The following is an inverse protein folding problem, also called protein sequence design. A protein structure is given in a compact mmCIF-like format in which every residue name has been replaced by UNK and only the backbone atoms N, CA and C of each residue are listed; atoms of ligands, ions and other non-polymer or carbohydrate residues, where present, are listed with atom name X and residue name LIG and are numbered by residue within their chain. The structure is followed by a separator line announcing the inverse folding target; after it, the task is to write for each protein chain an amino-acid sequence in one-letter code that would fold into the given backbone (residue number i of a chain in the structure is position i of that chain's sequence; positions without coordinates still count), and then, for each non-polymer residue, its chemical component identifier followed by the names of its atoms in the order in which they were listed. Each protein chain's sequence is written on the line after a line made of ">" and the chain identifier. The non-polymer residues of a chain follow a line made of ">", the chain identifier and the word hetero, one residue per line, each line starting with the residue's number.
data_IF_897632860416
#
_entry.id   IF_897632860416
#
_cell.length_a   1.000
_cell.length_b   1.000
_cell.length_c   1.000
_cell.angle_alpha   90.00
_cell.angle_beta   90.00
_cell.angle_gamma   90.00
#
_symmetry.space_group_name_H-M   'P 1'
#
loop_
_entity.id
_entity.type
_entity.pdbx_description
1 polymer ?
#
# COMPACT_ATOMS: atom_id res chain seq x y z
N UNK A 1 17.84 4.88 -0.06
CA UNK A 1 16.98 5.93 -1.32
C UNK A 1 16.11 5.45 -1.40
N UNK A 2 15.07 6.85 -1.81
CA UNK A 2 13.73 7.24 -1.23
C UNK A 2 12.41 6.18 -2.39
N UNK A 3 13.34 5.41 -3.85
CA UNK A 3 12.65 5.23 -4.70
C UNK A 3 12.62 3.36 -3.99
N UNK A 4 13.84 3.00 -3.55
CA UNK A 4 14.19 1.90 -2.83
C UNK A 4 13.54 0.95 -2.16
N UNK A 5 12.49 0.41 -2.29
CA UNK A 5 11.94 -0.52 -1.17
C UNK A 5 12.64 -0.72 -0.13
N UNK A 6 12.02 -1.02 1.10
CA UNK A 6 12.66 -1.57 2.50
C UNK A 6 12.13 -2.86 2.59
N UNK A 7 10.73 -3.25 2.32
CA UNK A 7 10.23 -4.48 2.43
C UNK A 7 9.62 -4.32 1.39
N UNK A 8 9.35 -5.76 0.89
CA UNK A 8 9.04 -6.67 -0.35
C UNK A 8 7.70 -7.37 -0.08
N UNK A 9 6.98 -7.55 -0.29
CA UNK A 9 6.08 -9.01 -0.11
C UNK A 9 5.49 -9.54 -1.36
N UNK A 10 4.92 -10.64 -1.62
CA UNK A 10 4.57 -11.53 -2.64
C UNK A 10 3.27 -10.77 -2.63
N UNK A 11 2.10 -10.70 -1.44
CA UNK A 11 0.92 -9.86 -1.74
C UNK A 11 0.42 -9.52 -0.35
N UNK A 12 -0.53 -8.58 -0.35
CA UNK A 12 -1.13 -8.39 1.23
C UNK A 12 -0.92 -9.56 2.15
N UNK A 13 -1.90 -10.75 1.55
CA UNK A 13 -1.67 -11.73 2.89
C UNK A 13 0.07 -11.85 3.52
N UNK A 14 0.27 -11.84 2.88
CA UNK A 14 2.22 -11.83 3.24
C UNK A 14 2.07 -10.85 4.56
N UNK A 15 1.96 -9.85 4.74
CA UNK A 15 1.72 -9.21 5.55
C UNK A 15 1.55 -9.34 6.97
N UNK A 16 2.17 -10.02 8.01
CA UNK A 16 1.48 -10.67 8.83
C UNK A 16 1.64 -9.69 10.16
N UNK A 17 0.52 -9.61 11.28
CA UNK A 17 0.50 -9.01 12.48
C UNK A 17 1.69 -8.64 13.58
N UNK A 18 2.72 -10.11 13.40
CA UNK A 18 3.75 -10.43 14.19
C UNK A 18 4.81 -9.49 13.50
N UNK A 19 5.04 -9.38 12.04
CA UNK A 19 5.83 -8.58 11.26
C UNK A 19 5.98 -7.03 11.58
N UNK A 20 3.96 -6.48 11.46
CA UNK A 20 3.90 -5.11 12.23
C UNK A 20 3.63 -4.83 13.64
N UNK A 21 4.01 -6.29 14.64
CA UNK A 21 4.54 -5.69 15.77
C UNK A 21 5.99 -5.73 16.04
N UNK A 22 6.57 -6.69 15.20
CA UNK A 22 8.13 -6.04 15.53
C UNK A 22 9.01 -4.84 14.89
N UNK A 23 8.09 -4.47 14.34
CA UNK A 23 8.47 -3.16 13.46
C UNK A 23 8.14 -1.79 13.84
N UNK A 24 7.05 -2.13 15.01
CA UNK A 24 6.12 -0.98 16.40
C UNK A 24 5.20 -0.20 14.93
N UNK A 25 4.39 -1.17 14.15
CA UNK A 25 3.96 -0.38 13.21
C UNK A 25 2.34 -0.95 13.62
N UNK A 26 1.53 -0.01 13.66
CA UNK A 26 0.32 -0.26 14.97
C UNK A 26 -1.32 -0.18 13.26
N UNK A 27 -0.64 0.94 12.70
CA UNK A 27 -1.55 1.30 11.50
C UNK A 27 -0.94 1.33 9.91
N UNK A 28 -1.94 0.73 8.76
CA UNK A 28 -1.77 0.49 7.60
C UNK A 28 -2.50 1.35 7.00
N UNK A 29 -2.06 2.58 5.77
CA UNK A 29 -2.41 2.99 4.32
C UNK A 29 -2.39 2.26 3.58
N UNK A 30 -3.26 2.25 2.81
CA UNK A 30 -3.55 0.86 1.97
C UNK A 30 -3.95 1.14 0.63
N UNK A 31 -3.51 0.96 -0.46
CA UNK A 31 -3.85 1.39 -2.16
C UNK A 31 -4.86 0.41 -2.20
N UNK A 32 -5.64 0.80 -3.40
CA UNK A 32 -6.42 0.03 -3.93
C UNK A 32 -6.21 -0.65 -5.17
N UNK A 33 -6.11 -0.06 -6.19
CA UNK A 33 -5.83 -0.87 -7.44
C UNK A 33 -4.39 -1.96 -7.11
N UNK A 34 -4.03 -3.02 -7.94
CA UNK A 34 -3.33 -4.04 -7.93
C UNK A 34 -2.97 -4.33 -6.31
N UNK A 35 -3.34 -3.56 -5.42
CA UNK A 35 -2.95 -4.03 -3.97
C UNK A 35 -3.81 -4.69 -3.24
N UNK A 36 -5.42 -4.27 -2.90
CA UNK A 36 -6.33 -4.96 -2.56
C UNK A 36 -7.48 -5.85 -3.62
N UNK A 37 -7.24 -4.73 -4.38
CA UNK A 37 -7.73 -5.40 -6.01
C UNK A 37 -6.96 -5.82 -7.19
N UNK A 38 -7.82 -6.48 -8.33
CA UNK A 38 -6.93 -6.29 -9.09
C UNK A 38 -7.40 -4.70 -10.01
N UNK A 39 -6.61 -4.67 -10.82
CA UNK A 39 -6.72 -2.91 -11.40
C UNK A 39 -7.95 -2.91 -12.07
N UNK A 40 -8.42 -1.51 -11.84
CA UNK A 40 -9.79 -1.24 -12.11
C UNK A 40 -10.89 -1.87 -11.43
N UNK A 41 -10.59 -3.05 -10.88
CA UNK A 41 -12.27 -3.98 -10.12
C UNK A 41 -12.70 -3.50 -8.83
N UNK A 42 -13.55 -3.90 -8.39
CA UNK A 42 -14.66 -3.54 -7.47
C UNK A 42 -13.80 -4.85 -6.71
N UNK A 43 -14.20 -6.26 -6.77
CA UNK A 43 -14.00 -7.55 -6.58
C UNK A 43 -13.17 -7.33 -5.45
N UNK A 44 -13.19 -7.80 -3.84
CA UNK A 44 -12.38 -8.18 -3.32
C UNK A 44 -12.55 -9.62 -2.45
N UNK A 45 -10.93 -10.59 -3.15
CA UNK A 45 -10.69 -11.68 -3.07
C UNK A 45 -10.92 -12.03 -1.22
N UNK A 46 -11.64 -13.72 -1.33
CA UNK A 46 -11.58 -13.62 0.24
C UNK A 46 -10.39 -14.04 0.88
N UNK A 47 -9.48 -14.61 0.20
CA UNK A 47 -8.28 -14.31 0.62
C UNK A 47 -8.05 -12.93 1.52
N UNK A 48 -8.25 -11.55 0.83
CA UNK A 48 -7.87 -10.46 1.04
C UNK A 48 -8.65 -10.10 2.07
N UNK A 49 -9.83 -10.46 1.52
CA UNK A 49 -11.07 -10.35 3.08
C UNK A 49 -10.91 -10.88 4.38
N UNK A 50 -10.11 -11.74 4.47
CA UNK A 50 -10.41 -12.93 5.75
C UNK A 50 -8.66 -12.34 6.26
N UNK A 51 -7.40 -11.53 5.57
CA UNK A 51 -6.49 -10.60 5.72
C UNK A 51 -6.94 -9.57 6.54
N UNK A 52 -7.91 -8.60 6.00
CA UNK A 52 -8.53 -7.37 6.80
C UNK A 52 -9.13 -8.02 8.38
N UNK A 53 -9.77 -8.87 8.37
CA UNK A 53 -10.28 -9.41 9.35
C UNK A 53 -9.45 -9.49 10.26
N UNK A 54 -8.04 -10.13 9.93
CA UNK A 54 -7.24 -10.73 10.69
C UNK A 54 -6.63 -9.53 11.46
N UNK A 55 -5.93 -8.27 10.50
CA UNK A 55 -5.64 -7.18 10.79
C UNK A 55 -6.39 -6.90 11.71
N UNK A 56 -7.81 -6.39 11.94
CA UNK A 56 -8.91 -5.90 12.54
C UNK A 56 -8.51 -6.72 13.93
N UNK A 57 -8.24 -7.81 13.88
CA UNK A 57 -8.40 -8.73 15.19
C UNK A 57 -7.16 -8.79 16.29
N UNK A 58 -5.95 -7.97 15.28
CA UNK A 58 -4.83 -8.11 15.97
C UNK A 58 -4.38 -6.54 16.35
N UNK A 59 -6.12 -5.65 16.11
CA UNK A 59 -5.93 -4.45 16.74
C UNK A 59 -5.24 -3.14 15.91
N UNK A 60 -5.30 -3.60 14.34
CA UNK A 60 -4.04 -3.36 13.80
C UNK A 60 -5.39 -1.95 12.64
N UNK A 61 -5.18 -0.66 12.91
CA UNK A 61 -5.84 0.38 12.37
C UNK A 61 -5.65 0.73 10.79
N UNK A 62 -6.78 0.54 9.94
CA UNK A 62 -6.55 0.60 8.34
C UNK A 62 -7.29 1.75 7.65
N UNK A 63 -6.64 2.02 6.62
CA UNK A 63 -7.55 3.17 5.78
C UNK A 63 -6.97 3.06 4.36
N UNK A 64 -7.95 3.47 3.99
CA UNK A 64 -7.50 3.73 2.34
C UNK A 64 -6.90 5.30 1.77
N UNK A 65 -5.96 4.88 1.26
CA UNK A 65 -5.79 6.11 0.42
C UNK A 65 -5.17 6.02 -1.01
N UNK A 66 -5.96 6.73 -1.54
CA UNK A 66 -6.06 6.15 -3.17
C UNK A 66 -6.13 7.46 -4.28
N UNK A 67 -5.33 7.30 -5.71
CA UNK A 67 -5.29 8.84 -6.19
C UNK A 67 -6.67 9.01 -7.09
N UNK A 68 -7.85 7.99 -7.05
CA UNK A 68 -8.59 7.85 -7.63
C UNK A 68 -10.18 8.83 -7.01
N UNK A 69 -10.98 9.65 -7.87
CA UNK A 69 -12.01 10.19 -7.28
C UNK A 69 -12.67 9.32 -5.88
N UNK A 70 -13.21 10.43 -5.61
CA UNK A 70 -14.39 9.66 -4.45
C UNK A 70 -15.79 9.33 -4.83
N UNK A 71 -15.77 9.25 -6.13
CA UNK A 71 -17.00 8.22 -6.98
C UNK A 71 -16.58 6.89 -7.26
N UNK A 72 -15.10 6.82 -7.09
CA UNK A 72 -14.25 5.54 -7.55
C UNK A 72 -14.20 4.81 -6.23
N UNK A 73 -13.79 5.45 -5.03
CA UNK A 73 -13.07 4.77 -3.91
C UNK A 73 -13.83 4.63 -3.09
N UNK A 74 -15.34 5.04 -3.06
CA UNK A 74 -15.98 5.04 -2.02
C UNK A 74 -17.16 3.88 -1.82
N UNK A 75 -17.61 3.50 -3.01
CA UNK A 75 -18.64 2.22 -3.07
C UNK A 75 -17.72 1.08 -2.57
N UNK A 76 -16.21 1.24 -2.66
CA UNK A 76 -15.26 0.13 -2.38
C UNK A 76 -15.15 -0.01 -0.94
N UNK A 77 -14.25 1.35 -0.25
CA UNK A 77 -14.34 1.50 0.96
C UNK A 77 -15.80 1.22 2.20
N UNK A 78 -16.46 1.38 1.56
CA UNK A 78 -17.90 1.19 2.01
C UNK A 78 -17.76 -0.20 2.31
N UNK A 79 -18.01 -1.25 1.24
CA UNK A 79 -17.93 -2.38 1.11
C UNK A 79 -17.15 -3.41 2.02
N UNK A 80 -16.02 -3.11 2.21
CA UNK A 80 -15.16 -3.53 2.92
C UNK A 80 -14.93 -2.87 4.33
N UNK A 81 -15.70 -1.63 5.06
CA UNK A 81 -15.80 -1.09 5.95
C UNK A 81 -14.68 -0.54 6.39
N UNK A 82 -14.23 0.44 5.70
CA UNK A 82 -12.69 1.20 5.74
C UNK A 82 -13.07 2.70 5.65
N UNK A 83 -12.41 3.51 6.64
CA UNK A 83 -12.19 5.14 6.31
C UNK A 83 -10.97 5.02 4.79
N UNK A 84 -11.31 6.13 3.74
CA UNK A 84 -10.53 6.55 3.10
C UNK A 84 -10.56 7.61 2.72
N UNK A 85 -9.43 7.98 2.30
CA UNK A 85 -8.91 9.26 1.25
C UNK A 85 -8.61 9.47 -0.02
N UNK A 86 -9.32 9.81 -0.66
CA UNK A 86 -9.94 9.84 -2.35
C UNK A 86 -8.92 10.78 -2.48
N UNK A 87 -8.46 11.12 -3.87
CA UNK A 87 -7.43 12.16 -4.77
C UNK A 87 -5.98 12.39 -3.60
N UNK A 88 -5.72 11.71 -3.51
CA UNK A 88 -4.70 11.58 -1.94
C UNK A 88 -3.39 12.54 -2.93
N UNK A 89 -3.31 12.62 -4.01
CA UNK A 89 -2.29 13.51 -4.89
C UNK A 89 -0.74 12.37 -4.54
N UNK A 90 -1.12 10.81 -4.52
CA UNK A 90 0.62 10.55 -4.47
C UNK A 90 0.90 10.68 -5.64
N UNK A 91 2.33 10.64 -5.76
CA UNK A 91 3.59 10.72 -5.13
C UNK A 91 4.05 11.81 -3.99
N UNK A 92 2.88 13.00 -3.36
CA UNK A 92 3.07 13.65 -2.88
C UNK A 92 2.48 13.66 -1.54
N UNK A 93 2.57 13.56 -0.57
CA UNK A 93 2.30 13.25 0.83
C UNK A 93 0.57 13.91 1.72
N UNK A 94 -0.17 14.60 0.97
CA UNK A 94 -1.61 15.09 1.49
C UNK A 94 -2.23 14.37 2.13
N UNK A 95 -2.39 13.00 1.13
CA UNK A 95 -3.41 11.99 1.47
C UNK A 95 -2.95 11.20 2.91
N UNK A 96 -1.78 11.09 2.65
CA UNK A 96 -1.06 10.13 4.06
C UNK A 96 -1.57 10.96 4.99
N UNK A 97 -0.68 12.49 5.15
CA UNK A 97 -1.14 13.41 6.39
C UNK A 97 -2.34 13.11 6.73
N UNK A 98 -3.34 13.85 6.10
CA UNK A 98 -4.52 13.36 6.44
C UNK A 98 -4.72 11.71 6.71
N UNK A 99 -4.70 11.06 6.56
CA UNK A 99 -4.88 9.59 6.78
C UNK A 99 -4.19 9.65 7.98
N UNK A 100 -2.58 10.02 8.20
CA UNK A 100 -2.40 9.78 9.61
C UNK A 100 -3.14 10.25 10.83
N UNK A 101 -3.74 11.85 10.61
CA UNK A 101 -4.03 12.40 11.65
C UNK A 101 -5.30 11.98 12.03
N UNK A 102 -6.01 10.83 11.20
CA UNK A 102 -7.51 10.74 11.01
C UNK A 102 -7.21 9.49 11.96
N UNK A 103 -6.08 8.79 11.89
CA UNK A 103 -5.77 7.43 13.13
C UNK A 103 -5.39 7.57 13.85
N UNK A 104 -5.06 8.75 14.72
CA UNK A 104 -4.55 9.53 15.73
C UNK A 104 -2.66 8.84 15.99
N UNK A 105 -1.99 8.13 14.88
CA UNK A 105 -0.78 7.66 15.21
C UNK A 105 0.50 8.73 14.92
N UNK A 106 1.19 7.92 15.55
CA UNK A 106 2.69 8.74 15.08
C UNK A 106 3.48 8.56 13.70
N UNK A 107 4.25 8.78 13.12
CA UNK A 107 5.31 8.62 11.73
C UNK A 107 5.59 7.16 11.86
N UNK A 108 5.98 7.06 12.93
CA UNK A 108 6.55 5.34 13.69
C UNK A 108 6.13 4.43 13.59
N UNK A 109 4.60 4.53 13.90
CA UNK A 109 3.70 3.33 14.12
C UNK A 109 2.74 3.89 13.00
N UNK A 110 2.77 3.89 11.68
CA UNK A 110 1.84 3.79 10.77
C UNK A 110 2.85 3.50 9.20
N UNK A 111 2.61 2.50 8.50
CA UNK A 111 3.44 2.11 7.01
C UNK A 111 2.00 2.04 6.10
N UNK A 112 2.51 2.27 4.79
CA UNK A 112 2.24 2.41 3.39
C UNK A 112 1.90 1.15 2.73
N UNK A 113 1.34 0.79 2.10
CA UNK A 113 1.25 -0.43 1.89
C UNK A 113 0.93 -0.07 0.24
N UNK A 114 1.30 -0.73 -0.43
CA UNK A 114 1.17 -0.14 -2.06
C UNK A 114 2.15 -1.32 -3.41
N UNK A 115 1.88 -1.17 -5.01
CA UNK A 115 2.26 -1.85 -5.45
C UNK A 115 2.85 -0.69 -6.34
N UNK A 116 3.05 0.63 -6.15
CA UNK A 116 3.76 1.62 -7.30
C UNK A 116 4.89 2.18 -6.48
N UNK A 117 6.03 1.80 -7.26
CA UNK A 117 7.95 2.77 -6.95
C UNK A 117 7.23 3.81 -6.85
N UNK A 118 6.66 4.56 -8.22
CA UNK A 118 6.85 5.76 -8.37
C UNK A 118 5.37 6.67 -7.95
N UNK A 119 4.36 6.06 -7.55
CA UNK A 119 3.45 7.17 -6.23
C UNK A 119 3.46 6.49 -5.21
N UNK A 120 3.35 4.89 -4.77
CA UNK A 120 3.36 4.52 -3.27
C UNK A 120 4.54 4.37 -2.37
N UNK A 121 5.94 4.21 -3.45
CA UNK A 121 6.89 4.15 -2.37
C UNK A 121 7.66 5.45 -2.19
N UNK A 122 7.45 5.91 -3.51
CA UNK A 122 7.73 7.43 -3.45
C UNK A 122 7.29 8.73 -2.49
N UNK A 123 5.87 8.32 -2.26
CA UNK A 123 5.00 9.11 -1.26
C UNK A 123 5.12 8.64 0.08
N UNK A 124 5.81 7.46 0.48
CA UNK A 124 5.95 6.60 1.46
C UNK A 124 7.02 7.37 1.97
N UNK A 125 8.45 7.39 1.21
CA UNK A 125 9.60 8.27 1.16
C UNK A 125 9.67 9.60 1.32
N UNK A 126 8.72 10.02 0.77
CA UNK A 126 8.97 11.86 0.56
C UNK A 126 8.06 12.02 2.80
N UNK A 127 6.62 11.52 2.55
CA UNK A 127 6.76 11.37 3.66
C UNK A 127 7.25 11.40 5.00
N UNK A 128 8.14 9.99 5.21
CA UNK A 128 8.98 9.63 5.98
C UNK A 128 8.27 8.43 7.13
N UNK A 129 7.44 7.59 6.10
CA UNK A 129 7.37 6.24 6.84
C UNK A 129 7.52 5.15 5.82
N UNK A 130 7.53 3.74 6.45
CA UNK A 130 7.76 2.95 5.58
C UNK A 130 7.04 2.94 4.74
N UNK A 131 7.26 2.02 3.68
CA UNK A 131 6.47 1.65 2.56
C UNK A 131 7.08 -0.48 2.44
N UNK A 132 5.71 -0.88 2.60
CA UNK A 132 6.07 -2.41 2.30
C UNK A 132 5.00 -2.57 0.85
N UNK A 133 6.12 -2.83 -0.13
CA UNK A 133 5.77 -3.07 -1.43
C UNK A 133 5.05 -4.61 -1.93
N UNK A 134 3.74 -4.23 -2.45
CA UNK A 134 3.64 -5.62 -3.43
C UNK A 134 4.34 -5.64 -4.46
N UNK A 135 4.69 -6.87 -4.73
CA UNK A 135 4.62 -7.46 -6.31
C UNK A 135 2.68 -6.92 -6.99
N UNK A 136 3.56 -6.52 -8.05
CA UNK A 136 2.07 -5.76 -8.67
C UNK A 136 1.05 -7.83 -8.96
N UNK A 137 -0.09 -7.14 -8.45
CA UNK A 137 -0.78 -8.86 -8.41
C UNK A 137 -1.27 -8.94 -10.29
N UNK A 138 -1.50 -8.04 -10.87
CA UNK A 138 -1.50 -8.44 -12.62
C UNK A 138 -0.43 -7.92 -13.36
N UNK A 139 0.16 -8.34 -14.31
CA UNK A 139 0.92 -7.97 -15.09
C UNK A 139 0.97 -6.63 -16.45
N UNK A 140 -0.40 -6.41 -16.14
CA UNK A 140 -0.81 -5.21 -17.20
C UNK A 140 -1.84 -4.21 -16.49
N UNK A 141 -1.28 -3.37 -16.35
CA UNK A 141 -2.00 -2.31 -15.52
C UNK A 141 -2.74 -1.52 -17.20
N UNK A 142 -4.30 -1.07 -17.04
CA UNK A 142 -5.09 -0.65 -18.09
C UNK A 142 -4.50 0.75 -18.61
N UNK A 143 -4.15 1.70 -17.59
CA UNK A 143 -3.53 2.78 -17.47
C UNK A 143 -2.12 3.12 -17.81
N UNK A 144 -2.34 3.57 -19.39
CA UNK A 144 -0.93 3.62 -19.92
C UNK A 144 0.46 4.30 -19.33
N UNK A 145 -0.07 5.32 -17.94
CA UNK A 145 1.35 6.02 -17.66
C UNK A 145 1.95 4.80 -16.78
N UNK A 146 1.20 4.10 -16.03
CA UNK A 146 1.33 3.52 -15.22
C UNK A 146 2.09 2.46 -15.70
N UNK A 147 1.92 1.60 -16.75
CA UNK A 147 2.74 1.14 -17.84
C UNK A 147 3.71 1.66 -17.89
N UNK A 148 4.39 2.75 -17.86
CA UNK A 148 4.78 2.93 -19.04
C UNK A 148 6.25 3.33 -17.35
N UNK A 149 5.79 3.48 -16.37
CA UNK A 149 6.53 3.68 -14.68
C UNK A 149 6.84 1.98 -14.56
N UNK A 150 6.35 1.45 -14.92
CA UNK A 150 6.37 -0.13 -14.74
C UNK A 150 7.65 -0.68 -14.98
N UNK A 151 8.13 0.12 -16.55
CA UNK A 151 9.04 -0.57 -17.39
C UNK A 151 10.44 -0.18 -16.19
N UNK A 152 10.45 0.89 -15.61
CA UNK A 152 11.63 1.23 -15.10
C UNK A 152 11.60 0.49 -13.12
N UNK A 153 10.43 0.25 -12.79
CA UNK A 153 10.38 -0.45 -11.64
C UNK A 153 11.96 -1.65 -11.50
N UNK A 154 11.77 -2.12 -12.13
CA UNK A 154 12.79 -3.29 -12.16
C UNK A 154 13.88 -3.30 -11.65
N UNK A 155 14.92 -1.37 -12.54
CA UNK A 155 15.75 -0.75 -11.74
C UNK A 155 16.14 -1.36 -10.11
N UNK A 156 15.11 -0.70 -9.91
CA UNK A 156 14.92 -0.08 -7.85
C UNK A 156 14.60 -1.78 -7.37
N UNK A 157 14.12 -2.74 -7.96
CA UNK A 157 13.70 -4.02 -7.29
C UNK A 157 15.11 -4.87 -7.63
N UNK A 158 15.76 -4.98 -8.24
CA UNK A 158 17.35 -5.20 -8.64
C UNK A 158 18.19 -4.58 -7.52
N UNK A 159 17.61 -3.24 -7.14
CA UNK A 159 18.73 -2.92 -6.04
C UNK A 159 18.47 -3.32 -4.49
N UNK A 160 17.40 -3.45 -4.41
CA UNK A 160 16.68 -4.17 -3.52
C UNK A 160 17.28 -5.25 -3.22
N UNK A 161 17.17 -6.29 -4.18
CA UNK A 161 17.88 -7.45 -4.35
C UNK A 161 19.40 -7.74 -3.99
N UNK A 162 20.21 -6.83 -4.71
CA UNK A 162 21.77 -6.56 -4.78
C UNK A 162 21.57 -6.09 -3.20
N UNK A 163 21.05 -5.24 -2.39
CA UNK A 163 21.52 -5.02 -0.70
C UNK A 163 20.82 -6.19 -0.22
N UNK A 164 20.64 -6.92 -0.16
CA UNK A 164 20.19 -8.27 0.60
C UNK A 164 19.28 -8.35 0.64
N UNK A 165 17.87 -7.57 0.10
CA UNK A 165 16.56 -7.58 0.24
C UNK A 165 15.62 -8.84 -0.34
N UNK A 166 15.16 -10.11 0.81
CA UNK A 166 14.49 -10.83 0.01
C UNK A 166 12.75 -10.43 0.08
N UNK A 167 12.01 -11.23 -0.45
CA UNK A 167 10.73 -11.34 -0.46
C UNK A 167 9.55 -11.93 1.24
N UNK A 168 9.50 -10.78 1.32
CA UNK A 168 8.15 -11.95 2.37
C UNK A 168 7.12 -12.77 1.68
N UNK A 169 7.41 -14.03 1.45
CA UNK A 169 6.29 -14.96 0.97
C UNK A 169 4.98 -14.90 1.93
#
# INVERSE_FOLDING_TARGET
>A
MILTPEYVFRRIESITPEFLAQHGITALVLDVDNTLTADGSQMLDDSVRQWLDTMRAAGVSLTIVSNNTDKRVRPFAQRVGLAYVPLACKPFSPGLRVARRRLGVTKQQIAMVGDQIFTDRLAAGLYGIPCLFLLPRTPHDKNRVVRLKRKFEPYWLNKFYRNGGKIHE
#
